data_IF_905984580550
#
_entry.id   IF_905984580550
#
_cell.length_a   1.000
_cell.length_b   1.000
_cell.length_c   1.000
_cell.angle_alpha   90.00
_cell.angle_beta   90.00
_cell.angle_gamma   90.00
#
_symmetry.space_group_name_H-M   'P 1'
#
loop_
_entity.id
_entity.type
_entity.pdbx_description
1 polymer ?
#
# COMPACT_ATOMS: atom_id res chain seq x y z
N UNK A 1 -37.11 1.36 -41.36
CA UNK A 1 -37.48 1.15 -40.15
C UNK A 1 -36.95 2.31 -39.52
N UNK A 2 -38.12 3.08 -39.10
CA UNK A 2 -37.94 4.47 -38.47
C UNK A 2 -37.59 4.51 -37.39
N UNK A 3 -36.11 4.67 -36.64
CA UNK A 3 -35.84 5.36 -35.33
C UNK A 3 -36.34 5.98 -34.71
N UNK A 4 -37.95 5.95 -34.14
CA UNK A 4 -38.56 6.31 -33.22
C UNK A 4 -37.53 6.87 -32.16
N UNK A 5 -37.49 8.18 -32.27
CA UNK A 5 -36.65 8.66 -31.31
C UNK A 5 -38.30 8.46 -29.97
N UNK A 6 -37.68 8.22 -28.66
CA UNK A 6 -38.57 8.20 -28.01
C UNK A 6 -38.07 9.37 -27.14
N UNK A 7 -38.81 10.02 -26.93
CA UNK A 7 -38.67 11.67 -26.12
C UNK A 7 -39.65 11.79 -24.97
N UNK A 8 -39.17 11.90 -23.93
CA UNK A 8 -40.15 11.78 -22.82
C UNK A 8 -38.43 12.46 -21.46
N UNK A 9 -39.62 13.00 -20.17
CA UNK A 9 -38.79 13.57 -19.08
C UNK A 9 -38.01 12.00 -18.65
N UNK A 10 -37.16 12.17 -17.84
CA UNK A 10 -36.80 11.02 -17.22
C UNK A 10 -37.81 10.53 -15.88
N UNK A 11 -38.68 10.78 -15.43
CA UNK A 11 -39.99 10.35 -15.00
C UNK A 11 -40.92 9.73 -15.63
N UNK A 12 -41.34 10.05 -16.71
CA UNK A 12 -42.12 9.25 -17.97
C UNK A 12 -40.74 8.12 -18.15
N UNK A 13 -39.78 8.31 -18.79
CA UNK A 13 -39.17 7.12 -19.21
C UNK A 13 -38.71 6.02 -17.88
N UNK A 14 -38.94 6.45 -16.83
CA UNK A 14 -38.58 5.51 -15.68
C UNK A 14 -40.03 5.08 -15.44
N UNK A 15 -41.29 5.37 -15.69
CA UNK A 15 -42.45 4.88 -15.68
C UNK A 15 -42.66 4.36 -16.33
N UNK A 16 -42.36 4.39 -17.83
CA UNK A 16 -42.41 3.67 -19.29
C UNK A 16 -41.53 2.01 -19.21
N UNK A 17 -40.20 2.19 -18.36
CA UNK A 17 -39.27 1.38 -18.29
C UNK A 17 -39.46 0.38 -16.93
N UNK A 18 -40.35 0.71 -15.95
CA UNK A 18 -40.96 0.10 -14.98
C UNK A 18 -42.06 -0.90 -15.53
N UNK A 19 -43.09 -0.50 -16.24
CA UNK A 19 -43.79 -0.95 -16.66
C UNK A 19 -44.10 -1.81 -17.69
N UNK A 20 -42.95 -1.67 -18.81
CA UNK A 20 -42.64 -2.80 -19.77
C UNK A 20 -41.19 -3.62 -19.82
N UNK A 21 -40.32 -3.66 -19.12
CA UNK A 21 -39.39 -3.43 -18.89
C UNK A 21 -38.34 -3.47 -20.26
N UNK A 22 -38.96 -3.04 -21.43
CA UNK A 22 -37.85 -2.83 -22.53
C UNK A 22 -36.53 -2.01 -22.39
N UNK A 23 -35.87 -2.45 -22.51
CA UNK A 23 -34.41 -1.92 -22.38
C UNK A 23 -33.88 -0.75 -23.05
N UNK A 24 -34.93 -0.63 -24.91
CA UNK A 24 -34.88 1.13 -25.24
C UNK A 24 -34.96 1.99 -24.20
N UNK A 25 -36.10 2.09 -23.20
CA UNK A 25 -35.69 3.20 -22.55
C UNK A 25 -35.15 3.19 -21.38
N UNK A 26 -34.49 2.36 -21.10
CA UNK A 26 -33.23 2.43 -20.33
C UNK A 26 -31.78 3.04 -20.75
N UNK A 27 -31.44 2.66 -21.85
CA UNK A 27 -30.60 3.37 -22.67
C UNK A 27 -30.68 4.94 -22.81
N UNK A 28 -32.11 4.88 -23.24
CA UNK A 28 -32.26 6.82 -22.93
C UNK A 28 -32.19 7.43 -22.23
N UNK A 29 -32.72 6.55 -20.79
CA UNK A 29 -32.38 7.24 -19.68
C UNK A 29 -30.87 7.28 -19.06
N UNK A 30 -29.51 6.23 -19.51
CA UNK A 30 -28.70 6.29 -19.44
C UNK A 30 -28.30 7.75 -20.20
N UNK A 31 -28.42 7.52 -21.58
CA UNK A 31 -27.61 8.46 -22.44
C UNK A 31 -28.25 10.01 -21.85
N UNK A 32 -29.60 10.25 -21.16
CA UNK A 32 -29.86 11.79 -20.86
C UNK A 32 -29.32 12.12 -19.91
N UNK A 33 -29.08 10.84 -18.70
CA UNK A 33 -28.15 11.16 -17.19
C UNK A 33 -26.67 11.41 -17.62
N UNK A 34 -25.92 10.82 -18.62
CA UNK A 34 -24.65 10.56 -18.47
C UNK A 34 -23.99 12.02 -18.03
N UNK A 35 -24.61 13.21 -18.55
CA UNK A 35 -24.23 14.67 -18.05
C UNK A 35 -24.10 14.53 -16.67
N UNK A 36 -25.05 14.57 -16.15
CA UNK A 36 -25.10 14.81 -14.64
C UNK A 36 -24.34 13.64 -13.47
N UNK A 37 -24.14 12.34 -14.28
CA UNK A 37 -23.28 11.47 -13.72
C UNK A 37 -21.44 11.95 -14.08
N UNK A 38 -21.13 12.53 -14.88
CA UNK A 38 -19.94 12.81 -15.53
C UNK A 38 -19.97 14.09 -14.72
N UNK A 39 -20.78 14.67 -14.34
CA UNK A 39 -20.49 16.13 -12.92
C UNK A 39 -20.57 15.85 -11.84
N UNK A 40 -21.02 14.24 -11.18
CA UNK A 40 -20.94 14.16 -9.63
C UNK A 40 -19.42 12.89 -10.25
N UNK A 41 -19.46 12.19 -10.89
CA UNK A 41 -17.81 11.28 -10.90
C UNK A 41 -16.22 12.49 -10.97
N UNK A 42 -16.78 13.53 -11.36
CA UNK A 42 -15.56 14.37 -11.51
C UNK A 42 -14.81 14.92 -10.40
N UNK A 43 -15.32 14.81 -9.03
CA UNK A 43 -14.26 15.22 -7.85
C UNK A 43 -13.68 13.83 -6.94
N UNK A 44 -14.32 12.68 -7.56
CA UNK A 44 -13.69 11.22 -7.33
C UNK A 44 -12.32 11.22 -8.16
N UNK A 45 -12.70 11.79 -9.41
CA UNK A 45 -11.12 11.13 -10.28
C UNK A 45 -9.79 11.42 -9.50
N UNK A 46 -9.79 12.53 -8.50
CA UNK A 46 -8.61 12.70 -8.15
C UNK A 46 -8.62 12.06 -6.64
N UNK A 47 -9.48 12.04 -6.14
CA UNK A 47 -9.72 11.47 -4.56
C UNK A 47 -9.47 9.85 -4.74
N UNK A 48 -9.92 9.54 -5.87
CA UNK A 48 -9.48 7.71 -5.84
C UNK A 48 -8.91 7.42 -6.61
N UNK A 49 -7.58 6.66 -6.16
CA UNK A 49 -6.33 6.32 -6.88
C UNK A 49 -6.64 5.50 -7.70
N UNK A 50 -5.54 5.60 -9.06
CA UNK A 50 -5.82 4.91 -10.39
C UNK A 50 -7.43 5.07 -11.05
N UNK A 51 -8.36 5.83 -10.65
CA UNK A 51 -9.82 6.04 -10.90
C UNK A 51 -9.84 6.63 -12.32
N UNK A 52 -10.30 5.67 -13.42
CA UNK A 52 -10.37 6.49 -14.63
C UNK A 52 -11.86 7.20 -15.05
N UNK A 53 -12.21 8.02 -15.74
CA UNK A 53 -13.64 8.93 -15.44
C UNK A 53 -14.17 7.66 -16.50
N UNK A 54 -14.01 6.53 -17.28
CA UNK A 54 -14.70 5.50 -18.06
C UNK A 54 -15.23 4.42 -16.64
N UNK A 55 -14.22 4.48 -16.07
CA UNK A 55 -14.61 3.13 -14.82
C UNK A 55 -15.36 3.63 -13.55
N UNK A 56 -15.36 4.88 -12.94
CA UNK A 56 -16.52 5.33 -12.25
C UNK A 56 -17.57 5.73 -13.09
N UNK A 57 -17.58 6.45 -14.36
CA UNK A 57 -18.58 6.42 -14.99
C UNK A 57 -19.82 5.37 -15.00
N UNK A 58 -18.57 3.96 -15.36
CA UNK A 58 -19.73 3.23 -15.35
C UNK A 58 -20.07 1.80 -14.93
N UNK A 59 -19.65 2.61 -13.53
CA UNK A 59 -19.82 1.80 -11.91
C UNK A 59 -20.84 2.57 -11.24
N UNK A 60 -21.23 4.00 -11.48
CA UNK A 60 -22.01 4.64 -11.42
C UNK A 60 -23.66 4.63 -12.27
N UNK A 61 -23.53 3.65 -12.93
CA UNK A 61 -24.81 2.56 -13.39
C UNK A 61 -25.47 1.76 -12.70
N UNK A 62 -24.55 1.38 -11.86
CA UNK A 62 -25.18 0.47 -10.84
C UNK A 62 -26.65 1.07 -9.57
N UNK A 63 -25.86 1.69 -9.18
CA UNK A 63 -26.63 2.89 -8.42
C UNK A 63 -27.66 3.94 -8.86
N UNK A 64 -27.34 4.14 -10.09
CA UNK A 64 -28.96 4.48 -10.94
C UNK A 64 -29.76 3.69 -11.49
N UNK A 65 -29.29 2.60 -12.06
CA UNK A 65 -29.96 1.44 -11.62
C UNK A 65 -31.48 1.00 -10.53
N UNK A 66 -30.87 1.01 -9.64
CA UNK A 66 -31.70 1.00 -8.10
C UNK A 66 -32.35 2.30 -7.94
N UNK A 67 -31.34 3.40 -7.98
CA UNK A 67 -32.56 4.87 -8.05
C UNK A 67 -33.33 4.93 -9.01
N UNK A 68 -33.40 4.42 -10.33
CA UNK A 68 -34.34 4.25 -11.37
C UNK A 68 -35.62 3.21 -10.31
N UNK A 69 -35.38 1.74 -9.98
CA UNK A 69 -36.09 1.25 -9.40
C UNK A 69 -37.02 1.65 -8.17
N UNK A 70 -36.16 2.22 -7.56
CA UNK A 70 -36.88 2.97 -6.10
C UNK A 70 -37.54 4.26 -5.97
N UNK A 71 -37.22 4.93 -7.59
CA UNK A 71 -38.33 6.01 -7.73
C UNK A 71 -39.21 6.17 -7.66
N UNK A 72 -39.76 7.05 -7.08
CA UNK A 72 -41.59 6.99 -7.28
C UNK A 72 -42.08 8.68 -7.29
N UNK A 73 -42.50 9.03 -8.51
CA UNK A 73 -43.16 10.20 -8.86
C UNK A 73 -44.13 11.03 -7.43
N UNK A 74 -45.08 10.11 -6.91
CA UNK A 74 -46.05 10.34 -6.13
C UNK A 74 -44.96 11.69 -4.71
N UNK A 75 -43.86 11.12 -4.51
CA UNK A 75 -42.87 11.81 -3.59
C UNK A 75 -42.92 13.22 -4.05
N UNK A 76 -42.82 14.00 -5.21
CA UNK A 76 -42.66 15.12 -5.43
C UNK A 76 -41.31 15.43 -5.52
N UNK A 77 -40.42 14.68 -6.03
CA UNK A 77 -38.87 14.90 -5.78
C UNK A 77 -38.43 14.54 -7.47
N UNK A 78 -37.42 15.26 -7.76
CA UNK A 78 -37.08 15.21 -9.51
C UNK A 78 -36.34 14.09 -9.04
N UNK A 79 -36.42 13.24 -10.12
CA UNK A 79 -35.20 11.72 -10.46
C UNK A 79 -34.12 12.66 -9.90
N UNK A 80 -33.63 13.42 -10.48
CA UNK A 80 -32.15 13.94 -10.88
C UNK A 80 -31.28 13.87 -9.19
N UNK A 81 -32.80 14.50 -8.35
CA UNK A 81 -32.28 14.76 -6.73
C UNK A 81 -31.86 13.05 -6.28
N UNK A 82 -32.80 12.15 -6.65
CA UNK A 82 -32.63 10.86 -5.92
C UNK A 82 -31.23 10.27 -6.38
N UNK A 83 -31.24 10.24 -7.71
CA UNK A 83 -30.20 9.66 -8.43
C UNK A 83 -28.95 10.50 -8.02
N UNK A 84 -28.17 11.46 -7.27
CA UNK A 84 -27.24 12.01 -6.86
C UNK A 84 -27.32 11.69 -5.55
N UNK A 85 -28.04 11.32 -4.72
CA UNK A 85 -28.03 10.74 -3.19
C UNK A 85 -27.86 9.19 -3.69
N UNK A 86 -27.66 8.58 -4.76
CA UNK A 86 -27.67 6.74 -4.93
C UNK A 86 -25.77 7.16 -5.56
N UNK A 87 -25.72 8.00 -6.43
CA UNK A 87 -24.46 8.13 -7.02
C UNK A 87 -23.11 8.07 -5.92
N UNK A 88 -23.85 9.55 -5.00
CA UNK A 88 -22.97 9.74 -4.33
C UNK A 88 -22.28 9.18 -3.61
N UNK A 89 -23.49 8.15 -2.50
CA UNK A 89 -23.35 7.43 -1.75
C UNK A 89 -22.25 6.09 -2.10
N UNK A 90 -22.44 5.79 -3.61
CA UNK A 90 -21.87 4.71 -4.31
C UNK A 90 -20.23 5.13 -4.25
N UNK A 91 -19.93 6.28 -4.56
CA UNK A 91 -18.71 6.69 -4.72
C UNK A 91 -17.84 6.81 -3.72
N UNK A 92 -18.58 7.50 -2.78
CA UNK A 92 -18.15 7.59 -1.61
C UNK A 92 -17.95 6.01 -1.01
N UNK A 93 -18.31 5.02 -0.99
CA UNK A 93 -18.00 3.96 -0.70
C UNK A 93 -16.52 3.30 -1.59
N UNK A 94 -16.66 3.53 -2.60
CA UNK A 94 -15.75 3.25 -3.48
C UNK A 94 -14.70 4.09 -2.58
N UNK A 95 -14.26 5.57 -2.73
CA UNK A 95 -13.48 6.47 -1.83
C UNK A 95 -13.04 5.44 -0.83
N UNK A 96 -13.82 5.24 0.42
CA UNK A 96 -13.73 4.71 1.56
C UNK A 96 -12.79 3.32 1.38
N UNK A 97 -13.42 2.13 0.17
CA UNK A 97 -12.81 1.09 0.67
C UNK A 97 -11.13 1.48 -0.37
N UNK A 98 -10.81 2.52 -0.95
CA UNK A 98 -9.40 2.52 -1.71
C UNK A 98 -8.45 2.94 -1.05
N UNK A 99 -8.91 4.02 0.01
CA UNK A 99 -8.17 4.84 1.16
C UNK A 99 -8.01 3.90 2.53
N UNK A 100 -9.01 2.89 3.03
CA UNK A 100 -8.97 2.12 4.11
C UNK A 100 -7.31 1.78 4.21
N UNK A 101 -6.83 2.39 5.27
CA UNK A 101 -5.42 2.18 6.09
C UNK A 101 -4.87 0.44 5.61
N UNK A 102 -6.16 0.09 6.73
CA UNK A 102 -6.26 -1.74 6.88
C UNK A 102 -5.83 -2.59 5.69
N UNK A 103 -5.95 -2.14 4.49
CA UNK A 103 -5.76 -2.29 3.00
C UNK A 103 -4.76 -1.75 1.72
N UNK A 104 -4.12 -0.92 2.89
CA UNK A 104 -3.03 0.20 2.00
C UNK A 104 -1.73 -0.28 2.24
N UNK A 105 -1.10 -0.93 1.55
CA UNK A 105 0.01 -1.35 1.40
C UNK A 105 1.29 -0.26 1.77
N UNK A 106 0.65 0.78 1.71
CA UNK A 106 1.72 1.95 1.44
C UNK A 106 1.63 2.21 -0.11
N UNK A 107 1.18 1.20 -1.05
CA UNK A 107 1.69 1.23 -2.47
C UNK A 107 0.79 1.20 -3.02
N UNK A 108 0.49 2.52 -4.19
CA UNK A 108 -0.96 2.47 -4.96
C UNK A 108 -0.37 1.35 -6.06
N UNK A 109 -1.03 0.14 -6.33
CA UNK A 109 -0.88 -0.58 -7.62
C UNK A 109 -0.88 0.50 -8.84
N UNK A 110 -0.17 0.46 -9.36
CA UNK A 110 0.36 1.42 -10.94
C UNK A 110 -0.27 0.34 -11.86
N UNK A 111 -0.51 1.34 -13.08
CA UNK A 111 -1.01 0.86 -14.35
C UNK A 111 -0.33 0.06 -15.22
N UNK A 112 -0.27 -1.21 -15.72
CA UNK A 112 0.81 -1.67 -16.58
C UNK A 112 1.38 -1.36 -17.38
N UNK A 113 0.33 0.10 -18.17
CA UNK A 113 0.84 1.28 -18.93
C UNK A 113 2.49 2.13 -18.70
N UNK A 114 1.88 2.28 -17.66
CA UNK A 114 2.67 3.23 -16.79
C UNK A 114 3.93 2.86 -16.59
N UNK A 115 4.02 1.49 -15.84
CA UNK A 115 4.90 0.44 -15.54
C UNK A 115 5.93 0.24 -16.58
N UNK A 116 5.21 -0.16 -17.93
CA UNK A 116 5.87 -0.44 -19.36
C UNK A 116 6.45 1.13 -19.94
N UNK A 117 6.20 2.13 -19.27
CA UNK A 117 6.92 3.58 -20.11
C UNK A 117 8.19 3.34 -18.90
N UNK A 118 7.57 3.59 -17.61
CA UNK A 118 8.98 3.53 -16.89
C UNK A 118 10.17 2.22 -17.37
N UNK A 119 10.00 1.50 -17.03
CA UNK A 119 10.73 0.20 -17.63
C UNK A 119 10.89 0.39 -19.03
N UNK A 120 10.80 1.58 -20.34
CA UNK A 120 11.20 1.67 -21.38
C UNK A 120 12.56 2.05 -21.67
N UNK A 121 13.37 3.10 -20.25
CA UNK A 121 14.52 3.18 -20.17
C UNK A 121 15.28 2.72 -19.60
N UNK A 122 15.25 1.41 -19.93
CA UNK A 122 16.38 0.04 -19.03
C UNK A 122 16.07 -0.60 -17.47
N UNK A 123 14.91 -0.45 -16.98
CA UNK A 123 14.59 -1.32 -15.89
C UNK A 123 15.06 -2.92 -16.21
N UNK A 124 15.73 -3.42 -16.14
CA UNK A 124 15.44 -4.68 -15.79
C UNK A 124 14.91 -5.38 -14.78
N UNK A 125 14.49 -6.46 -15.35
CA UNK A 125 13.52 -7.73 -13.92
C UNK A 125 14.13 -7.63 -12.97
N UNK A 126 15.27 -7.36 -12.27
CA UNK A 126 16.14 -7.76 -11.39
C UNK A 126 16.46 -6.80 -10.68
N UNK A 127 16.16 -5.63 -10.96
CA UNK A 127 16.58 -4.47 -10.02
C UNK A 127 16.11 -4.55 -8.31
N UNK A 128 14.64 -5.47 -8.32
CA UNK A 128 13.93 -5.56 -7.30
C UNK A 128 14.32 -6.67 -6.34
N UNK A 129 15.54 -6.67 -5.37
CA UNK A 129 16.16 -7.60 -5.07
C UNK A 129 15.52 -7.16 -3.35
N UNK A 130 14.97 -7.74 -2.85
CA UNK A 130 14.14 -7.74 -1.30
C UNK A 130 15.09 -8.68 -0.75
N UNK A 131 16.32 -8.12 -0.63
CA UNK A 131 17.03 -8.35 0.86
C UNK A 131 16.97 -7.57 2.09
N UNK A 132 15.85 -8.61 3.31
CA UNK A 132 15.75 -8.39 4.69
C UNK A 132 17.45 -8.73 5.54
N UNK A 133 18.21 -7.77 5.45
CA UNK A 133 19.06 -7.93 6.31
C UNK A 133 18.24 -8.02 7.92
N UNK A 134 17.96 -9.35 7.88
CA UNK A 134 17.83 -10.18 9.15
C UNK A 134 19.40 -10.25 9.88
N UNK A 135 19.76 -9.59 10.95
CA UNK A 135 20.65 -10.04 11.98
C UNK A 135 20.15 -11.44 12.08
N UNK A 136 20.77 -11.96 12.42
CA UNK A 136 20.78 -13.36 12.47
C UNK A 136 20.08 -13.21 14.31
N UNK A 137 19.30 -13.77 15.36
CA UNK A 137 19.22 -13.95 16.17
C UNK A 137 20.08 -14.04 17.15
N UNK A 138 20.93 -14.77 16.76
CA UNK A 138 22.73 -14.78 17.62
C UNK A 138 23.52 -13.84 18.32
N UNK A 139 23.06 -13.10 16.70
CA UNK A 139 24.12 -11.86 16.44
C UNK A 139 23.54 -10.99 17.93
N UNK A 140 21.94 -10.95 18.00
CA UNK A 140 21.57 -9.97 18.80
C UNK A 140 21.76 -10.31 20.41
N UNK A 141 21.43 -11.68 20.61
CA UNK A 141 21.86 -11.94 21.89
C UNK A 141 23.01 -12.08 22.47
N UNK A 142 24.19 -11.92 21.35
CA UNK A 142 25.56 -11.79 21.71
C UNK A 142 25.87 -10.23 21.97
N UNK A 143 25.13 -9.50 21.14
CA UNK A 143 25.63 -7.81 21.21
C UNK A 143 25.23 -7.41 22.99
N UNK A 144 23.69 -7.98 23.25
CA UNK A 144 23.01 -7.86 24.65
C UNK A 144 24.06 -8.42 25.82
N UNK A 145 25.17 -9.30 25.84
CA UNK A 145 25.97 -9.77 26.25
C UNK A 145 26.97 -9.00 26.14
N UNK A 146 27.68 -8.17 25.58
CA UNK A 146 29.06 -7.65 25.50
C UNK A 146 28.41 -6.11 26.29
N UNK A 147 27.64 -5.98 25.82
CA UNK A 147 26.83 -4.57 26.55
C UNK A 147 26.85 -5.02 28.48
N UNK A 148 26.15 -6.08 28.53
CA UNK A 148 26.21 -6.01 29.85
C UNK A 148 28.18 -6.70 30.80
N UNK A 149 28.36 -6.70 29.96
CA UNK A 149 30.34 -6.73 30.14
C UNK A 149 31.04 -5.92 30.38
N UNK A 150 30.88 -4.90 31.21
CA UNK A 150 31.35 -3.46 31.10
C UNK A 150 32.73 -3.12 30.72
N UNK A 151 32.75 -3.96 29.18
CA UNK A 151 33.87 -3.59 28.90
C UNK A 151 34.68 -2.49 28.57
N UNK A 152 35.58 -2.17 28.96
CA UNK A 152 36.82 -1.11 28.58
C UNK A 152 36.81 -0.71 27.51
N UNK A 153 37.10 0.27 26.85
CA UNK A 153 37.28 0.79 25.53
C UNK A 153 38.18 0.10 24.45
N UNK A 154 39.75 -0.24 25.77
CA UNK A 154 40.80 -1.14 24.93
C UNK A 154 39.99 -2.46 24.91
N UNK A 155 39.13 -3.43 25.85
CA UNK A 155 38.48 -4.44 25.34
C UNK A 155 37.25 -4.53 24.58
N UNK A 156 36.92 -3.65 23.89
CA UNK A 156 35.84 -3.55 23.26
C UNK A 156 36.47 -3.46 21.79
N UNK A 157 37.26 -2.32 21.71
CA UNK A 157 38.44 -2.40 20.13
C UNK A 157 39.16 -3.83 19.89
N UNK A 158 38.93 -4.60 21.17
CA UNK A 158 39.99 -6.04 20.70
C UNK A 158 38.96 -7.17 20.61
N UNK A 159 37.47 -6.93 20.98
CA UNK A 159 36.74 -7.88 20.93
C UNK A 159 36.02 -7.72 19.14
N UNK A 160 35.88 -6.36 18.95
CA UNK A 160 35.48 -5.91 17.31
C UNK A 160 36.31 -6.75 16.69
N UNK A 161 37.62 -6.57 16.67
CA UNK A 161 38.31 -6.76 15.70
C UNK A 161 38.50 -8.37 15.71
N UNK A 162 38.34 -9.26 16.87
CA UNK A 162 38.07 -10.51 17.18
C UNK A 162 37.24 -10.96 16.21
N UNK A 163 35.70 -10.74 16.82
CA UNK A 163 34.56 -10.59 15.82
C UNK A 163 34.88 -10.36 14.52
N UNK A 164 35.23 -10.19 14.19
CA UNK A 164 35.31 -9.61 12.42
C UNK A 164 36.77 -10.61 11.80
N UNK A 165 37.23 -11.74 12.90
CA UNK A 165 38.20 -12.48 12.51
C UNK A 165 39.52 -12.22 12.38
N UNK A 166 39.57 -10.94 13.21
CA UNK A 166 41.31 -10.45 13.02
C UNK A 166 42.30 -10.82 13.60
N UNK A 167 43.42 -10.61 13.76
CA UNK A 167 44.53 -11.10 14.31
C UNK A 167 45.05 -10.86 15.80
N UNK A 168 45.61 -11.21 16.25
CA UNK A 168 46.38 -10.64 17.75
C UNK A 168 47.34 -9.70 17.93
N UNK A 169 47.92 -9.58 16.09
CA UNK A 169 48.96 -8.52 15.65
C UNK A 169 48.55 -7.33 15.10
N UNK A 170 46.31 -7.55 14.81
CA UNK A 170 45.53 -6.34 14.36
C UNK A 170 45.27 -5.35 15.66
N UNK A 171 44.86 -6.01 16.79
CA UNK A 171 44.68 -5.58 17.95
C UNK A 171 45.91 -4.76 18.25
N UNK A 172 47.26 -5.07 18.32
CA UNK A 172 48.28 -4.41 18.51
C UNK A 172 48.27 -3.13 17.83
N UNK A 173 48.49 -3.21 16.68
CA UNK A 173 48.56 -1.73 15.37
C UNK A 173 47.54 -0.85 15.75
N UNK A 174 46.01 -1.54 16.20
CA UNK A 174 44.83 -0.71 16.64
C UNK A 174 45.02 0.02 18.05
N UNK A 175 45.41 -0.66 18.73
CA UNK A 175 45.92 -0.11 20.31
C UNK A 175 47.20 0.56 20.37
N UNK A 176 47.71 0.87 19.44
CA UNK A 176 49.19 0.78 19.66
C UNK A 176 49.80 0.72 20.84
N UNK A 177 49.62 -0.74 21.22
CA UNK A 177 50.63 -1.51 22.21
C UNK A 177 51.02 -2.89 21.67
N UNK A 178 51.98 -3.22 22.78
CA UNK A 178 52.37 -4.68 22.25
C UNK A 178 51.93 -5.51 22.32
N UNK A 179 52.24 -6.85 21.54
CA UNK A 179 51.69 -8.22 21.47
C UNK A 179 51.98 -9.00 23.01
N UNK A 180 52.21 -8.87 23.60
CA UNK A 180 52.33 -9.07 25.58
C UNK A 180 51.05 -8.10 26.18
N UNK A 181 50.96 -6.92 25.92
CA UNK A 181 49.91 -6.14 26.57
C UNK A 181 48.36 -7.12 25.86
N UNK A 182 48.54 -7.14 24.59
CA UNK A 182 47.38 -7.54 23.92
C UNK A 182 46.80 -8.99 24.81
N UNK A 183 48.22 -9.44 25.04
CA UNK A 183 47.65 -11.20 25.31
C UNK A 183 46.44 -11.18 26.62
N UNK A 184 47.47 -10.15 27.64
CA UNK A 184 46.89 -9.41 29.03
C UNK A 184 45.68 -9.08 28.86
N UNK A 185 45.18 -8.53 27.65
CA UNK A 185 43.23 -7.80 27.63
C UNK A 185 42.84 -8.65 27.31
N UNK A 186 43.18 -10.10 26.43
CA UNK A 186 42.43 -10.96 25.83
C UNK A 186 42.32 -11.97 27.45
N UNK A 187 43.37 -12.36 28.07
CA UNK A 187 43.01 -13.24 29.72
C UNK A 187 42.26 -12.30 30.42
N UNK A 188 42.14 -11.05 30.55
CA UNK A 188 41.32 -10.00 31.02
C UNK A 188 39.66 -10.41 30.55
N UNK A 189 39.50 -10.57 29.05
CA UNK A 189 38.43 -10.41 28.65
C UNK A 189 37.71 -12.01 28.87
N UNK A 190 38.54 -13.01 28.88
CA UNK A 190 38.09 -14.36 28.73
C UNK A 190 37.58 -15.09 30.23
N UNK A 191 38.22 -13.74 31.04
CA UNK A 191 38.02 -13.63 32.90
C UNK A 191 36.15 -13.44 32.98
N UNK A 192 36.47 -12.36 32.01
CA UNK A 192 34.74 -11.72 32.30
C UNK A 192 33.89 -11.94 31.52
N UNK A 193 34.07 -12.79 30.63
CA UNK A 193 33.28 -13.93 29.62
C UNK A 193 32.76 -15.15 30.88
N UNK A 194 33.58 -15.68 31.56
CA UNK A 194 33.48 -16.40 32.11
C UNK A 194 32.24 -16.47 33.38
N UNK A 195 32.93 -15.35 34.14
CA UNK A 195 32.08 -15.02 34.92
C UNK A 195 30.98 -14.26 34.80
N UNK A 196 30.38 -14.46 33.23
CA UNK A 196 29.00 -13.87 33.16
C UNK A 196 28.56 -15.60 32.76
N UNK A 197 29.25 -16.79 32.67
CA UNK A 197 28.12 -17.70 32.79
C UNK A 197 28.69 -18.75 31.43
N UNK A 198 29.20 -18.05 30.79
CA UNK A 198 30.18 -18.93 29.16
C UNK A 198 31.13 -19.68 29.77
N UNK A 199 30.97 -20.97 30.12
CA UNK A 199 32.03 -21.96 30.24
C UNK A 199 32.72 -22.45 28.32
N UNK A 200 33.70 -22.42 28.29
CA UNK A 200 34.35 -23.45 27.15
C UNK A 200 33.99 -24.35 27.60
N UNK A 201 33.16 -25.37 26.68
CA UNK A 201 33.96 -26.80 26.30
C UNK A 201 34.73 -27.27 26.09
N UNK A 202 35.61 -27.68 27.22
CA UNK A 202 37.06 -28.04 26.40
C UNK A 202 37.20 -28.95 24.88
#
# INVERSE_FOLDING_TARGET
>A
MSKGFITGTNEELIKAYKESRDESYLKELIEANKGLINLLVSPYLTSIPNSELEDLTSESYIPMLRAIEDYDPEQGVAFSTLLKVYVRQHLNRLYNEATRQKRFTGTTPDSLDRLSEINKEGGTETDSTFEVECKDFSSVEFMDLLDSLQLNDKEQVAVNILMAGGAKGEIAKALNITNATVSWHIKNLKKKFILAGYQYAV
#
